data_IF_129619891280
#
_entry.id   IF_129619891280
#
_cell.length_a   1.000
_cell.length_b   1.000
_cell.length_c   1.000
_cell.angle_alpha   90.00
_cell.angle_beta   90.00
_cell.angle_gamma   90.00
#
_symmetry.space_group_name_H-M   'P 1'
#
loop_
_entity.id
_entity.type
_entity.pdbx_description
1 polymer ?
#
# COMPACT_ATOMS: atom_id res chain seq x y z
N UNK A 1 1.20 -4.06 -38.91
CA UNK A 1 1.50 -3.32 -37.68
C UNK A 1 1.12 -4.31 -36.71
N UNK A 2 1.68 -5.02 -36.08
CA UNK A 2 1.30 -6.01 -34.64
C UNK A 2 1.79 -4.69 -33.61
N UNK A 3 0.80 -4.26 -32.99
CA UNK A 3 1.29 -3.43 -31.54
C UNK A 3 1.12 -4.13 -30.42
N UNK A 4 2.28 -4.54 -30.31
CA UNK A 4 2.66 -5.28 -29.26
C UNK A 4 1.82 -4.64 -28.27
N UNK A 5 1.09 -4.72 -27.63
CA UNK A 5 0.50 -3.54 -25.99
C UNK A 5 1.13 -5.36 -25.10
N UNK A 6 2.57 -5.30 -24.85
CA UNK A 6 2.84 -5.92 -23.87
C UNK A 6 2.55 -4.88 -22.62
N UNK A 7 1.06 -5.67 -21.71
CA UNK A 7 0.64 -5.17 -20.45
C UNK A 7 1.88 -5.02 -19.64
N UNK A 8 2.46 -3.88 -19.09
CA UNK A 8 3.31 -3.97 -18.00
C UNK A 8 2.12 -3.75 -16.66
N UNK A 9 3.01 -4.85 -16.15
CA UNK A 9 2.11 -5.42 -14.90
C UNK A 9 3.09 -4.80 -14.09
N UNK A 10 2.14 -3.53 -13.35
CA UNK A 10 2.76 -2.88 -11.98
C UNK A 10 2.80 -3.49 -10.81
N UNK A 11 3.41 -3.33 -9.87
CA UNK A 11 3.45 -3.59 -8.48
C UNK A 11 3.68 -2.06 -7.57
N UNK A 12 2.67 -2.73 -6.55
CA UNK A 12 2.28 -1.75 -5.68
C UNK A 12 2.61 -2.08 -4.33
N UNK A 13 2.87 -1.00 -3.55
CA UNK A 13 2.91 -2.08 -1.76
C UNK A 13 1.97 -1.16 -1.22
N UNK A 14 1.00 -2.02 -0.25
CA UNK A 14 -0.07 -1.84 0.27
C UNK A 14 -0.05 -2.31 1.84
N UNK A 15 -0.10 -1.30 2.62
CA UNK A 15 -0.37 -2.17 3.96
C UNK A 15 -1.77 -0.94 4.73
N UNK A 16 -2.31 -2.24 5.45
CA UNK A 16 -2.92 -1.71 6.12
C UNK A 16 -2.29 -1.38 7.63
N UNK A 17 -2.59 -0.35 8.49
CA UNK A 17 -1.82 0.09 9.63
C UNK A 17 -2.45 0.16 10.78
N UNK A 18 -1.81 0.07 12.27
CA UNK A 18 -2.37 -0.34 13.17
C UNK A 18 -3.25 -0.13 13.79
N UNK A 19 -4.19 1.08 13.20
CA UNK A 19 -5.49 1.33 13.57
C UNK A 19 -6.43 0.80 12.58
N UNK A 20 -6.17 0.21 11.80
CA UNK A 20 -7.00 -0.22 10.45
C UNK A 20 -6.87 -1.92 11.32
N UNK A 21 -6.05 -3.08 11.46
CA UNK A 21 -5.59 -3.80 12.09
C UNK A 21 -6.48 -4.09 13.84
N UNK A 22 -6.48 -3.07 14.47
CA UNK A 22 -6.87 -3.46 15.72
C UNK A 22 -8.54 -3.20 15.60
N UNK A 23 -8.98 -2.60 14.68
CA UNK A 23 -10.53 -2.66 14.33
C UNK A 23 -11.11 -3.84 13.14
N UNK A 24 -10.07 -5.05 13.78
CA UNK A 24 -10.92 -6.20 13.26
C UNK A 24 -10.32 -6.78 12.01
N UNK A 25 -9.60 -6.04 10.77
CA UNK A 25 -9.53 -6.32 9.78
C UNK A 25 -8.46 -7.25 9.56
N UNK A 26 -7.20 -7.31 9.85
CA UNK A 26 -6.00 -8.64 9.89
C UNK A 26 -5.22 -8.93 10.24
N UNK A 27 -4.32 -10.00 10.62
CA UNK A 27 -3.12 -10.37 11.82
C UNK A 27 -1.77 -10.08 10.88
N UNK A 28 -0.64 -9.64 10.67
CA UNK A 28 0.82 -10.42 10.32
C UNK A 28 2.05 -9.76 10.84
N UNK A 29 2.23 -8.51 11.06
CA UNK A 29 3.82 -8.23 11.67
C UNK A 29 3.55 -6.66 12.33
N UNK A 30 4.46 -6.88 13.47
CA UNK A 30 4.42 -5.50 13.92
C UNK A 30 6.23 -5.09 14.02
N UNK A 31 6.13 -4.30 13.23
CA UNK A 31 7.26 -3.62 12.53
C UNK A 31 8.04 -3.12 14.02
N UNK A 32 9.50 -3.24 14.05
CA UNK A 32 10.17 -2.17 14.74
C UNK A 32 10.15 -0.90 14.58
N UNK A 33 10.44 0.09 15.54
CA UNK A 33 11.02 1.66 15.61
C UNK A 33 11.70 1.98 14.55
N UNK A 34 12.61 1.39 14.54
CA UNK A 34 14.10 1.38 13.82
C UNK A 34 13.61 1.07 12.29
N UNK A 35 12.17 -0.15 12.14
CA UNK A 35 11.60 -0.20 10.91
C UNK A 35 11.28 0.53 10.31
N UNK A 36 10.24 1.26 11.07
CA UNK A 36 9.50 2.48 10.82
C UNK A 36 10.33 3.35 10.36
N UNK A 37 10.73 3.72 10.72
CA UNK A 37 12.02 5.27 10.56
C UNK A 37 12.82 4.55 9.29
N UNK A 38 12.85 3.36 8.36
CA UNK A 38 13.62 3.39 7.03
C UNK A 38 12.13 3.73 6.01
N UNK A 39 11.29 2.96 6.70
CA UNK A 39 10.08 3.23 5.82
C UNK A 39 9.71 4.87 5.64
N UNK A 40 10.10 5.67 6.49
CA UNK A 40 9.06 7.27 6.11
C UNK A 40 10.48 7.92 6.17
N UNK A 41 11.78 7.09 5.80
CA UNK A 41 12.79 7.65 5.53
C UNK A 41 12.63 9.23 5.05
N UNK A 42 11.93 9.54 4.09
CA UNK A 42 12.10 11.00 3.24
C UNK A 42 10.97 12.07 3.92
N UNK A 43 10.22 11.45 5.07
CA UNK A 43 9.98 12.27 6.53
C UNK A 43 10.45 12.25 7.14
N UNK A 44 11.84 12.22 7.07
CA UNK A 44 12.93 12.55 8.49
C UNK A 44 12.83 13.82 9.08
N UNK A 45 13.26 14.71 7.93
CA UNK A 45 12.65 15.92 8.56
C UNK A 45 11.39 16.99 8.90
N UNK A 46 10.95 15.92 9.22
CA UNK A 46 9.09 16.38 8.85
C UNK A 46 9.13 16.47 11.10
N UNK A 47 8.05 17.90 11.54
CA UNK A 47 8.02 17.42 12.72
C UNK A 47 7.80 16.50 13.49
N UNK A 48 6.80 15.95 12.57
CA UNK A 48 5.70 14.71 13.13
C UNK A 48 6.36 13.38 12.58
N UNK A 49 7.22 13.45 12.07
CA UNK A 49 8.10 11.97 11.98
C UNK A 49 8.18 10.81 13.06
N UNK A 50 8.78 11.62 14.04
CA UNK A 50 8.74 10.86 15.27
C UNK A 50 7.33 9.69 15.95
N UNK A 51 6.41 10.69 15.96
CA UNK A 51 5.11 10.07 15.90
C UNK A 51 4.68 9.30 15.07
N UNK A 52 4.91 9.19 13.64
CA UNK A 52 4.78 8.70 12.67
C UNK A 52 5.46 7.72 12.91
N UNK A 53 6.52 7.21 13.21
CA UNK A 53 7.30 5.92 13.51
C UNK A 53 6.74 5.24 15.17
N UNK A 54 6.12 6.24 15.34
CA UNK A 54 6.06 5.78 17.05
C UNK A 54 4.85 4.64 16.42
N UNK A 55 3.68 5.59 16.05
CA UNK A 55 2.41 4.78 15.30
C UNK A 55 2.29 3.95 14.37
N UNK A 56 3.64 3.44 13.85
CA UNK A 56 3.66 2.42 12.58
C UNK A 56 4.34 1.56 13.28
N UNK A 57 4.84 1.45 14.40
CA UNK A 57 5.69 0.34 15.14
C UNK A 57 4.45 -0.13 16.83
N UNK A 58 3.54 0.92 16.86
CA UNK A 58 2.55 0.22 18.01
C UNK A 58 1.94 -0.77 17.77
N UNK A 59 1.78 -1.40 16.85
CA UNK A 59 0.68 -2.79 16.83
C UNK A 59 1.36 -3.20 15.31
N UNK A 60 0.28 -3.70 14.90
CA UNK A 60 0.26 -5.20 13.48
C UNK A 60 0.00 -4.62 12.37
N UNK A 61 0.88 -4.78 11.38
CA UNK A 61 0.39 -4.09 9.90
C UNK A 61 0.03 -5.36 9.10
N UNK A 62 -0.33 -5.41 8.23
CA UNK A 62 -0.94 -6.33 7.04
C UNK A 62 0.03 -5.50 5.84
N UNK A 63 0.83 -5.99 5.38
CA UNK A 63 1.83 -5.85 4.62
C UNK A 63 1.40 -6.83 3.26
N UNK A 64 0.78 -5.68 2.13
CA UNK A 64 0.75 -6.74 0.94
C UNK A 64 1.80 -5.71 -0.42
N UNK A 65 2.14 -6.71 -1.30
CA UNK A 65 2.21 -6.33 -2.81
C UNK A 65 1.07 -6.78 -3.89
N UNK A 66 0.79 -6.11 -4.23
CA UNK A 66 -0.70 -6.62 -5.49
C UNK A 66 0.22 -6.28 -6.57
N UNK A 67 -0.41 -6.62 -7.58
CA UNK A 67 0.29 -6.68 -9.33
C UNK A 67 -0.92 -6.65 -9.90
N UNK A 68 -0.62 -5.43 -10.83
CA UNK A 68 -1.83 -5.32 -11.92
C UNK A 68 -1.36 -4.00 -12.96
N UNK A 69 -2.31 -3.88 -14.29
CA UNK A 69 -2.45 -2.51 -15.18
C UNK A 69 -2.77 -1.50 -14.13
N UNK A 70 -1.95 -0.88 -14.04
CA UNK A 70 -2.27 0.47 -13.67
C UNK A 70 -2.84 0.75 -11.96
N UNK A 71 -1.92 -0.33 -11.83
CA UNK A 71 -2.67 -0.51 -9.69
C UNK A 71 -2.07 0.25 -9.09
N UNK A 72 -1.03 0.89 -9.33
CA UNK A 72 -0.15 1.79 -8.57
C UNK A 72 -1.70 2.92 -7.94
N UNK A 73 -1.71 3.61 -9.41
CA UNK A 73 -2.91 4.58 -9.54
C UNK A 73 -4.26 3.99 -9.26
N UNK A 74 -5.19 3.38 -9.64
CA UNK A 74 -6.22 2.74 -8.86
C UNK A 74 -5.91 2.05 -7.52
N UNK A 75 -4.75 1.37 -6.89
CA UNK A 75 -4.56 1.08 -5.69
C UNK A 75 -4.92 2.95 -4.58
N UNK A 76 -4.59 3.37 -5.13
CA UNK A 76 -4.26 5.30 -4.34
C UNK A 76 -5.66 5.92 -4.56
N UNK A 77 -6.14 5.63 -5.87
CA UNK A 77 -7.67 6.13 -6.09
C UNK A 77 -8.65 5.26 -4.97
N UNK A 78 -8.67 4.26 -4.95
CA UNK A 78 -9.50 3.34 -4.01
C UNK A 78 -9.32 3.46 -2.50
N UNK A 79 -7.88 3.88 -2.36
CA UNK A 79 -7.29 4.32 -1.06
C UNK A 79 -8.25 5.44 -0.58
N UNK A 80 -8.36 6.50 -1.25
CA UNK A 80 -8.50 7.92 -1.38
C UNK A 80 -7.44 8.93 -0.71
N UNK A 81 -7.91 10.32 -0.81
CA UNK A 81 -6.74 11.22 -0.55
C UNK A 81 -6.31 11.37 1.01
N UNK A 82 -4.81 11.26 0.99
CA UNK A 82 -4.43 11.45 2.59
C UNK A 82 -4.88 12.04 3.82
N UNK A 83 -5.73 13.22 3.23
CA UNK A 83 -6.35 13.60 3.98
C UNK A 83 -7.88 12.94 4.40
N UNK A 84 -8.53 12.23 5.05
CA UNK A 84 -9.93 11.59 4.76
C UNK A 84 -11.02 12.57 4.79
N UNK A 85 -11.00 13.43 5.50
CA UNK A 85 -11.66 14.84 4.91
C UNK A 85 -12.33 15.32 3.54
N UNK A 86 -11.15 15.25 2.80
CA UNK A 86 -10.96 15.48 0.91
C UNK A 86 -10.96 14.10 0.61
N UNK A 87 -11.62 12.78 0.96
CA UNK A 87 -11.32 11.77 0.38
C UNK A 87 -12.81 11.60 -0.23
N UNK A 88 -13.23 10.88 -1.15
CA UNK A 88 -14.38 10.68 -1.96
C UNK A 88 -15.39 9.63 -1.38
N UNK A 89 -16.78 9.78 -0.62
CA UNK A 89 -17.14 8.40 -0.53
C UNK A 89 -17.27 7.23 -1.30
N UNK A 90 -16.97 6.24 -0.40
CA UNK A 90 -17.03 4.79 -1.53
C UNK A 90 -15.80 4.81 -1.22
N UNK A 91 -14.73 5.29 -0.97
CA UNK A 91 -13.18 5.35 -0.72
C UNK A 91 -12.90 4.83 0.22
N UNK A 92 -11.83 3.77 1.23
CA UNK A 92 -11.40 3.41 1.62
C UNK A 92 -11.17 4.81 2.89
N UNK A 93 -10.23 5.99 2.72
CA UNK A 93 -10.48 6.47 3.44
C UNK A 93 -11.96 7.31 4.26
N UNK A 94 -12.46 7.72 3.09
CA UNK A 94 -13.80 8.23 3.04
C UNK A 94 -14.72 7.81 3.64
N UNK A 95 -14.58 6.66 4.00
CA UNK A 95 -15.64 5.36 4.34
C UNK A 95 -15.34 5.31 6.16
N UNK A 96 -13.92 5.13 6.49
CA UNK A 96 -13.34 4.65 7.64
C UNK A 96 -12.95 5.46 8.21
N UNK A 97 -11.81 6.40 7.63
CA UNK A 97 -11.11 7.38 8.70
C UNK A 97 -11.72 8.50 8.83
N UNK A 98 -11.06 9.41 9.83
CA UNK A 98 -11.63 10.64 10.48
C UNK A 98 -10.39 11.70 9.90
N UNK A 99 -9.44 11.16 10.79
CA UNK A 99 -8.14 12.30 10.58
C UNK A 99 -7.01 11.80 9.91
N UNK A 100 -5.91 12.42 9.36
CA UNK A 100 -4.93 12.39 9.07
C UNK A 100 -3.74 11.34 9.65
N UNK A 101 -3.40 11.73 11.11
CA UNK A 101 -2.42 10.65 11.76
C UNK A 101 -3.55 9.27 12.19
N UNK A 102 -4.47 8.99 11.60
CA UNK A 102 -5.16 7.80 11.35
C UNK A 102 -6.26 7.48 10.41
N UNK A 103 -5.05 7.30 9.78
CA UNK A 103 -6.11 7.46 8.03
C UNK A 103 -5.84 6.22 7.33
N UNK A 104 -5.79 4.67 7.82
CA UNK A 104 -5.97 3.14 8.20
C UNK A 104 -5.11 2.74 7.45
N UNK A 105 -4.68 3.05 6.26
CA UNK A 105 -4.49 2.82 4.83
C UNK A 105 -2.81 2.99 4.59
N UNK A 106 -1.98 2.40 3.91
CA UNK A 106 -0.54 3.09 2.48
C UNK A 106 -0.89 2.59 1.70
N UNK A 107 -0.49 3.37 0.66
CA UNK A 107 -0.45 2.78 -0.76
C UNK A 107 0.76 3.67 -1.20
N UNK A 108 1.72 2.96 -2.00
CA UNK A 108 3.01 3.74 -2.58
C UNK A 108 2.17 4.08 -3.50
N UNK A 109 2.82 5.37 -3.82
CA UNK A 109 2.19 6.98 -4.83
C UNK A 109 2.70 6.78 -5.87
N UNK A 110 3.89 6.05 -6.82
CA UNK A 110 4.86 5.81 -7.53
C UNK A 110 5.51 4.61 -8.30
N UNK A 111 6.05 4.81 -9.17
CA UNK A 111 6.59 3.26 -9.55
C UNK A 111 8.00 3.16 -8.47
N UNK A 112 8.47 4.09 -8.35
CA UNK A 112 10.15 3.72 -7.55
C UNK A 112 9.90 4.30 -6.21
N UNK A 113 8.70 4.54 -5.57
CA UNK A 113 8.20 4.61 -4.21
C UNK A 113 7.98 3.13 -3.98
N UNK A 114 7.17 2.56 -5.22
CA UNK A 114 6.36 1.10 -4.66
C UNK A 114 7.69 0.30 -4.75
N UNK A 115 8.51 0.60 -5.55
CA UNK A 115 10.01 -0.46 -5.70
C UNK A 115 10.44 -0.60 -4.56
N UNK A 116 10.80 0.47 -3.75
CA UNK A 116 11.75 1.13 -2.67
C UNK A 116 10.60 0.01 -1.17
N UNK A 117 9.71 -0.19 -1.08
CA UNK A 117 8.93 0.05 0.22
C UNK A 117 8.58 -1.69 -0.20
N UNK A 118 8.89 -1.81 -1.02
CA UNK A 118 8.32 -3.31 -2.15
C UNK A 118 10.02 -4.30 -1.26
N UNK A 119 10.66 -3.55 -1.49
CA UNK A 119 12.65 -4.31 -1.00
C UNK A 119 12.46 -4.16 0.33
N UNK A 120 11.94 -3.42 1.09
CA UNK A 120 12.06 -2.61 2.16
C UNK A 120 11.48 -4.00 3.15
N UNK A 121 9.77 -4.13 2.95
CA UNK A 121 9.12 -4.95 3.23
C UNK A 121 9.24 -6.46 3.37
N UNK A 122 9.75 -6.81 1.95
CA UNK A 122 9.51 -8.31 1.65
C UNK A 122 11.26 -8.72 1.17
N UNK A 123 11.39 -10.00 1.07
CA UNK A 123 12.56 -10.51 0.76
C UNK A 123 11.81 -11.26 -0.72
N UNK A 124 12.96 -10.97 -1.46
CA UNK A 124 12.69 -11.81 -3.35
C UNK A 124 11.90 -12.88 -3.64
N UNK A 125 12.27 -13.99 -2.06
CA UNK A 125 11.60 -14.69 -1.93
C UNK A 125 10.36 -15.48 -1.25
N UNK A 126 9.89 -13.79 -0.94
CA UNK A 126 8.43 -14.30 -0.06
C UNK A 126 7.76 -13.22 -0.87
N UNK A 127 7.84 -12.75 -2.35
CA UNK A 127 7.09 -12.42 -3.16
C UNK A 127 6.62 -14.05 -4.41
N UNK A 128 5.14 -14.17 -4.15
CA UNK A 128 4.99 -15.24 -5.43
C UNK A 128 4.82 -15.03 -6.19
N UNK A 129 5.41 -15.71 -7.65
CA UNK A 129 4.69 -15.68 -8.92
C UNK A 129 4.05 -16.66 -9.30
N UNK A 130 2.85 -16.32 -9.52
CA UNK A 130 1.94 -16.49 -10.34
C UNK A 130 1.05 -16.59 -11.38
N UNK A 131 0.43 -17.31 -12.10
CA UNK A 131 -0.65 -16.56 -13.36
C UNK A 131 -1.97 -16.93 -12.74
N UNK A 132 -2.99 -15.84 -12.46
CA UNK A 132 -4.47 -16.46 -12.15
C UNK A 132 -4.98 -17.53 -13.06
N UNK A 133 -5.73 -18.31 -12.75
CA UNK A 133 -6.67 -19.04 -13.53
C UNK A 133 -7.55 -17.80 -14.18
N UNK A 134 -8.14 -16.52 -13.29
CA UNK A 134 -9.15 -15.68 -13.78
C UNK A 134 -8.54 -14.95 -15.12
N UNK A 135 -7.59 -14.93 -15.24
CA UNK A 135 -6.48 -13.81 -16.09
C UNK A 135 -7.18 -13.37 -17.18
N UNK A 136 -7.28 -14.68 -18.40
CA UNK A 136 -7.99 -14.32 -19.18
C UNK A 136 -9.45 -13.76 -19.32
N UNK A 137 -10.29 -14.20 -18.52
CA UNK A 137 -11.31 -13.47 -17.89
C UNK A 137 -11.08 -12.09 -17.46
N UNK A 138 -9.87 -11.51 -16.89
CA UNK A 138 -9.76 -10.13 -16.53
C UNK A 138 -8.94 -9.33 -17.76
N UNK A 139 -8.47 -9.79 -18.29
CA UNK A 139 -7.86 -9.17 -19.21
C UNK A 139 -8.33 -9.26 -21.01
N UNK A 140 -9.67 -10.61 -21.13
CA UNK A 140 -10.07 -10.65 -22.00
C UNK A 140 -9.31 -10.78 -23.44
N UNK A 141 -7.99 -11.74 -22.71
CA UNK A 141 -7.75 -12.51 -24.06
C UNK A 141 -8.22 -13.37 -25.28
N UNK A 142 -8.77 -13.00 -25.98
CA UNK A 142 -9.62 -13.56 -27.28
C UNK A 142 -8.59 -13.71 -28.28
#
# INVERSE_FOLDING_TARGET
MDVDFAFQLERTFIAIKPDGVQRGLVWIVVPSKGFAQKHYHDLKERPFFNGLCDFLSSGPVLAMVWEGEGVIKYGRKLIGATDPQKSEPGTIRGDLAVVVGRNIIHGSDGPETAKDEIKLWFKPEELVNYTSNAEKWIYGNN
#
